data_IF_165956877914
#
_entry.id   IF_165956877914
#
_cell.length_a   1.000
_cell.length_b   1.000
_cell.length_c   1.000
_cell.angle_alpha   90.00
_cell.angle_beta   90.00
_cell.angle_gamma   90.00
#
_symmetry.space_group_name_H-M   'P 1'
#
loop_
_entity.id
_entity.type
_entity.pdbx_description
1 polymer ?
#
# COMPACT_ATOMS: atom_id res chain seq x y z
N UNK A 1 -0.64 -57.23 50.08
CA UNK A 1 -1.56 -56.20 50.85
C UNK A 1 -0.64 -55.72 52.19
N UNK A 2 0.11 -54.45 51.76
CA UNK A 2 -0.53 -53.27 51.08
C UNK A 2 0.82 -52.74 50.31
N UNK A 3 0.68 -52.11 49.25
CA UNK A 3 1.42 -51.39 48.69
C UNK A 3 1.64 -49.63 49.46
N UNK A 4 2.87 -48.85 49.66
CA UNK A 4 2.80 -47.81 49.74
C UNK A 4 3.65 -47.06 49.07
N UNK A 5 2.99 -45.84 48.41
CA UNK A 5 3.46 -44.88 47.20
C UNK A 5 3.93 -43.77 47.90
N UNK A 6 5.08 -43.46 47.55
CA UNK A 6 5.70 -42.00 48.41
C UNK A 6 5.79 -41.41 46.97
N UNK A 7 5.30 -40.32 46.68
CA UNK A 7 5.48 -39.57 45.61
C UNK A 7 6.36 -38.67 45.30
N UNK A 8 6.98 -38.50 44.27
CA UNK A 8 8.52 -37.33 43.83
C UNK A 8 7.76 -36.08 43.64
N UNK A 9 7.58 -35.23 44.27
CA UNK A 9 7.24 -34.19 44.22
C UNK A 9 8.05 -33.22 43.54
N UNK A 10 8.27 -33.09 42.51
CA UNK A 10 9.15 -31.96 41.28
C UNK A 10 8.50 -30.98 41.14
N UNK A 11 8.34 -30.07 41.88
CA UNK A 11 7.78 -28.78 41.35
C UNK A 11 8.80 -27.97 40.17
N UNK A 12 7.99 -28.59 39.14
CA UNK A 12 8.87 -27.41 37.93
C UNK A 12 7.83 -25.93 37.63
N UNK A 13 8.37 -24.91 38.56
CA UNK A 13 8.14 -23.80 38.18
C UNK A 13 8.35 -23.44 36.67
N UNK A 14 7.33 -23.45 36.22
CA UNK A 14 7.40 -23.05 34.66
C UNK A 14 6.67 -21.47 34.70
N UNK A 15 7.84 -20.58 34.58
CA UNK A 15 7.63 -19.74 34.78
C UNK A 15 7.31 -18.97 32.76
N UNK A 16 6.22 -18.86 32.40
CA UNK A 16 5.21 -19.07 31.70
C UNK A 16 5.98 -16.90 31.40
N UNK A 17 6.90 -16.11 30.90
CA UNK A 17 7.00 -15.03 30.60
C UNK A 17 5.61 -14.59 29.39
N UNK A 18 4.44 -14.01 29.86
CA UNK A 18 3.42 -13.48 29.11
C UNK A 18 4.47 -12.39 28.79
N UNK A 19 5.11 -12.51 27.45
CA UNK A 19 5.32 -11.23 26.68
C UNK A 19 3.85 -10.98 26.10
N UNK A 20 3.77 -9.96 26.67
CA UNK A 20 2.36 -8.76 25.90
C UNK A 20 3.02 -8.62 24.25
N UNK A 21 2.84 -9.19 23.55
CA UNK A 21 2.95 -8.60 21.91
C UNK A 21 2.04 -7.41 22.23
N UNK A 22 2.65 -5.60 22.48
CA UNK A 22 1.91 -4.69 22.09
C UNK A 22 1.72 -4.89 20.55
N UNK A 23 0.72 -4.64 20.46
CA UNK A 23 0.00 -4.84 19.10
C UNK A 23 0.46 -3.34 18.81
N UNK A 24 0.71 -3.08 17.18
CA UNK A 24 1.51 -2.04 16.59
C UNK A 24 0.54 -0.88 16.13
N UNK A 25 0.40 0.36 17.04
CA UNK A 25 -0.64 1.55 17.14
C UNK A 25 -0.16 2.01 15.76
N UNK A 26 -0.59 2.19 14.79
CA UNK A 26 -0.31 2.88 13.46
C UNK A 26 -0.48 4.82 14.08
N UNK A 27 -1.74 4.54 14.42
CA UNK A 27 -1.77 6.13 14.78
C UNK A 27 -0.74 6.67 15.72
N UNK A 28 -0.45 6.04 16.69
CA UNK A 28 0.53 6.64 17.72
C UNK A 28 1.55 6.71 17.25
N UNK A 29 1.91 5.82 16.28
CA UNK A 29 3.31 5.64 15.65
C UNK A 29 3.65 7.61 14.62
N UNK A 30 2.22 7.31 14.05
CA UNK A 30 2.58 8.68 13.07
C UNK A 30 2.44 10.02 13.78
N UNK A 31 1.84 9.75 14.73
CA UNK A 31 1.70 11.39 15.68
C UNK A 31 3.00 11.31 16.77
N UNK A 32 3.36 10.66 17.21
CA UNK A 32 4.91 10.39 17.99
C UNK A 32 6.00 10.36 16.93
N UNK A 33 5.87 9.49 16.18
CA UNK A 33 7.69 9.58 15.27
C UNK A 33 7.52 9.67 14.21
N UNK A 34 6.64 9.80 13.16
CA UNK A 34 6.82 10.73 11.72
C UNK A 34 6.18 11.82 11.81
N UNK A 35 5.41 12.20 12.10
CA UNK A 35 5.03 13.71 12.18
C UNK A 35 5.56 14.43 14.09
N UNK A 36 6.89 15.34 13.34
CA UNK A 36 7.59 15.63 14.48
C UNK A 36 7.34 16.86 14.54
N UNK A 37 7.04 17.51 13.06
CA UNK A 37 6.69 19.14 13.32
C UNK A 37 5.30 19.50 13.71
N UNK A 38 4.97 20.49 14.67
CA UNK A 38 3.89 20.64 15.32
C UNK A 38 3.07 21.84 14.47
N UNK A 39 3.32 22.13 13.30
CA UNK A 39 2.73 22.90 12.64
C UNK A 39 2.12 22.21 11.31
N UNK A 40 2.04 20.87 11.58
CA UNK A 40 1.47 20.04 11.14
C UNK A 40 0.70 19.17 11.94
N UNK A 41 -0.72 18.95 11.90
CA UNK A 41 -2.13 18.48 12.36
C UNK A 41 -2.09 17.28 11.76
N UNK A 42 -2.45 16.42 12.42
CA UNK A 42 -2.68 14.83 12.33
C UNK A 42 -4.26 15.19 12.35
N UNK A 43 -4.92 14.54 11.58
CA UNK A 43 -6.50 14.97 11.38
C UNK A 43 -7.17 13.36 12.23
N UNK A 44 -6.04 12.23 11.40
CA UNK A 44 -6.44 11.05 11.01
C UNK A 44 -5.26 10.06 10.41
N UNK A 45 -5.36 8.41 10.70
CA UNK A 45 -4.77 8.01 10.05
C UNK A 45 -5.82 6.51 9.66
N UNK A 46 -5.63 6.21 7.79
CA UNK A 46 -6.70 5.12 7.47
C UNK A 46 -5.43 4.45 6.97
N UNK A 47 -5.48 3.02 7.45
CA UNK A 47 -4.97 1.95 7.00
C UNK A 47 -5.75 1.43 6.03
N UNK A 48 -4.92 1.46 4.74
CA UNK A 48 -5.25 0.55 3.16
C UNK A 48 -5.15 -0.42 2.95
N UNK A 49 -3.97 -1.22 3.68
CA UNK A 49 -3.63 -2.84 3.39
C UNK A 49 -2.46 -2.67 4.47
N UNK A 50 -2.39 -4.26 4.42
CA UNK A 50 -1.01 -4.45 5.32
C UNK A 50 -0.65 -6.33 4.82
N UNK A 51 0.32 -6.13 4.55
CA UNK A 51 0.87 -7.07 3.79
C UNK A 51 2.22 -8.05 4.40
N UNK A 52 2.43 -8.89 4.33
CA UNK A 52 3.66 -9.52 4.23
C UNK A 52 4.71 -9.02 3.37
N UNK A 53 6.10 -9.69 4.21
CA UNK A 53 6.95 -8.78 2.88
C UNK A 53 7.57 -10.52 2.47
N UNK A 54 8.55 -10.43 1.37
CA UNK A 54 8.68 -11.44 0.80
C UNK A 54 10.14 -11.79 0.94
N UNK A 55 10.46 -10.83 2.03
CA UNK A 55 12.29 -10.83 2.70
C UNK A 55 11.83 -11.70 3.65
N UNK A 56 10.96 -10.88 4.75
CA UNK A 56 10.82 -12.18 5.81
C UNK A 56 9.23 -12.12 6.27
N UNK A 57 9.09 -13.18 7.11
CA UNK A 57 8.04 -13.90 7.66
C UNK A 57 7.45 -12.80 8.70
N UNK A 58 8.55 -12.05 9.45
CA UNK A 58 8.19 -11.61 10.68
C UNK A 58 8.30 -9.99 10.03
N UNK A 59 7.91 -9.87 9.33
CA UNK A 59 7.92 -8.29 8.42
C UNK A 59 6.71 -8.33 7.71
N UNK A 60 5.69 -6.91 8.15
CA UNK A 60 5.09 -6.56 7.17
C UNK A 60 5.35 -5.00 6.77
N UNK A 61 4.10 -5.11 5.62
CA UNK A 61 4.52 -3.90 5.15
C UNK A 61 2.68 -3.00 5.81
N UNK A 62 3.26 -1.89 6.10
CA UNK A 62 1.41 -1.04 6.31
C UNK A 62 1.61 -0.09 5.27
N UNK A 63 0.62 -0.31 4.65
CA UNK A 63 0.05 1.01 4.06
C UNK A 63 -1.12 2.04 4.09
N UNK A 64 -0.94 2.89 4.27
CA UNK A 64 -1.87 3.56 4.91
C UNK A 64 -1.87 5.22 3.99
N UNK A 65 -3.12 5.88 4.62
CA UNK A 65 -3.05 7.23 4.45
C UNK A 65 -3.05 8.18 5.20
N UNK A 66 -2.41 9.03 5.72
CA UNK A 66 -2.07 10.28 6.54
C UNK A 66 -3.10 11.56 6.00
N UNK A 67 -4.10 11.87 6.97
CA UNK A 67 -4.57 13.35 6.88
C UNK A 67 -4.58 14.06 7.75
N UNK A 68 -3.68 14.67 6.86
CA UNK A 68 -2.77 16.36 7.38
C UNK A 68 -3.17 16.88 7.78
N UNK A 69 -3.38 18.19 8.30
CA UNK A 69 -3.89 19.63 8.04
C UNK A 69 -1.88 20.38 8.37
N UNK A 70 -2.06 20.71 7.06
CA UNK A 70 -0.61 21.43 6.66
C UNK A 70 -1.00 23.22 6.65
N UNK A 71 -0.37 24.04 7.21
CA UNK A 71 -0.38 25.24 6.94
C UNK A 71 -1.84 26.07 6.86
N UNK A 72 -3.08 24.83 7.53
CA UNK A 72 -4.33 25.04 7.26
C UNK A 72 -5.27 24.31 5.99
N UNK A 73 -4.17 24.05 5.23
CA UNK A 73 -4.88 22.79 4.05
C UNK A 73 -4.77 21.70 4.62
N UNK A 74 -5.86 21.21 4.64
CA UNK A 74 -5.91 19.45 4.90
C UNK A 74 -5.27 18.99 3.29
N UNK A 75 -4.59 17.69 3.66
CA UNK A 75 -3.92 16.92 1.91
C UNK A 75 -4.06 15.86 2.81
N UNK A 76 -3.61 14.54 2.05
CA UNK A 76 -3.42 13.23 2.67
C UNK A 76 -2.31 12.84 2.13
N UNK A 77 -1.49 12.25 2.65
CA UNK A 77 -0.39 11.67 2.68
C UNK A 77 -0.28 10.01 2.51
N UNK A 78 -0.41 9.36 1.38
CA UNK A 78 0.01 7.68 1.49
C UNK A 78 1.50 8.20 2.16
N UNK A 79 1.38 6.72 2.61
CA UNK A 79 2.81 5.85 3.36
C UNK A 79 2.95 4.41 3.44
N UNK A 80 4.08 4.02 3.63
CA UNK A 80 4.36 2.59 3.76
C UNK A 80 5.11 2.69 4.81
N UNK A 81 5.03 2.05 5.79
CA UNK A 81 5.75 1.62 7.10
C UNK A 81 6.18 0.25 6.94
N UNK A 82 7.46 -0.52 7.13
CA UNK A 82 7.99 -1.97 7.67
C UNK A 82 7.76 -2.22 8.64
N UNK A 83 6.94 -3.14 9.46
CA UNK A 83 6.65 -3.34 11.13
C UNK A 83 7.05 -4.64 11.28
N UNK A 84 8.08 -4.98 12.77
CA UNK A 84 7.77 -6.44 12.92
C UNK A 84 7.46 -6.34 14.34
N UNK A 85 6.49 -6.84 14.54
CA UNK A 85 5.86 -6.93 15.79
C UNK A 85 6.30 -8.03 16.82
N UNK A 86 6.94 -9.01 16.22
CA UNK A 86 8.05 -9.76 17.35
C UNK A 86 8.91 -9.24 18.18
N UNK A 87 9.18 -8.19 17.40
CA UNK A 87 10.58 -7.39 17.84
C UNK A 87 10.53 -6.24 18.26
N UNK A 88 9.35 -5.83 17.59
CA UNK A 88 8.86 -3.97 18.49
C UNK A 88 9.24 -3.18 17.61
N UNK A 89 9.61 -3.29 16.21
CA UNK A 89 10.62 -2.95 15.57
C UNK A 89 9.83 -2.15 14.26
N UNK A 90 10.52 -1.08 13.98
CA UNK A 90 9.37 -0.73 13.21
C UNK A 90 10.23 0.49 12.11
N UNK A 91 10.44 0.65 10.55
CA UNK A 91 11.20 0.91 9.60
C UNK A 91 10.40 1.77 8.64
N UNK A 92 10.97 2.86 7.99
CA UNK A 92 10.76 3.43 6.35
C UNK A 92 10.92 2.61 5.47
N UNK A 93 11.96 1.83 5.78
CA UNK A 93 12.78 1.14 4.53
C UNK A 93 13.91 -0.09 4.93
N UNK A 94 13.26 -0.82 4.16
CA UNK A 94 14.30 -2.27 4.85
C UNK A 94 15.13 -2.55 3.40
N UNK A 95 15.63 -2.65 3.78
CA UNK A 95 16.89 -3.64 2.46
C UNK A 95 17.07 -5.22 3.03
N UNK A 96 17.02 -5.91 2.13
CA UNK A 96 17.59 -7.47 1.73
C UNK A 96 19.33 -7.35 1.48
N UNK A 97 20.24 -7.21 2.75
CA UNK A 97 21.59 -7.94 2.82
C UNK A 97 22.15 -8.93 1.40
N UNK A 98 21.48 -9.30 1.15
CA UNK A 98 21.69 -10.67 0.09
C UNK A 98 22.04 -10.42 -0.96
N UNK A 99 20.83 -9.57 -1.83
CA UNK A 99 20.47 -8.94 -3.05
C UNK A 99 20.49 -7.46 -3.03
N UNK A 100 20.87 -6.54 -1.99
CA UNK A 100 20.88 -5.45 -2.00
C UNK A 100 19.78 -4.68 -2.66
N UNK A 101 18.32 -5.68 -2.71
CA UNK A 101 17.37 -4.81 -3.15
C UNK A 101 16.56 -4.36 -1.79
N UNK A 102 16.02 -2.93 -2.06
CA UNK A 102 14.64 -2.52 -1.19
C UNK A 102 13.69 -3.93 -1.12
N UNK A 103 13.55 -3.86 0.32
CA UNK A 103 12.04 -4.94 0.34
C UNK A 103 10.80 -4.15 0.31
N UNK A 104 9.99 -4.32 -0.80
CA UNK A 104 8.73 -3.74 -0.68
C UNK A 104 8.96 -2.83 -1.55
N UNK A 105 9.74 -2.61 -2.76
CA UNK A 105 10.28 -1.47 -3.68
C UNK A 105 8.37 -0.83 -4.34
N UNK A 106 7.46 -2.06 -4.55
CA UNK A 106 6.04 -2.07 -4.74
C UNK A 106 5.56 -2.02 -4.33
N UNK A 107 5.23 -2.22 -2.88
CA UNK A 107 4.05 -1.72 -2.16
C UNK A 107 3.45 -0.60 -2.40
N UNK A 108 2.45 -0.67 -3.35
CA UNK A 108 1.42 -0.16 -3.52
C UNK A 108 0.07 -0.76 -3.48
N UNK A 109 -0.74 -0.01 -2.71
CA UNK A 109 -2.37 -0.43 -1.83
C UNK A 109 -3.22 -0.97 -3.50
N UNK A 110 -3.96 -2.01 -3.58
CA UNK A 110 -4.56 -2.57 -4.68
C UNK A 110 -5.31 -1.51 -4.94
N UNK A 111 -5.51 -1.52 -6.65
CA UNK A 111 -6.41 -0.47 -6.93
C UNK A 111 -7.83 -1.17 -6.59
N UNK A 112 -8.89 -0.25 -6.46
CA UNK A 112 -9.98 -0.39 -5.79
C UNK A 112 -11.29 -0.98 -7.06
N UNK A 113 -11.82 -1.79 -6.27
CA UNK A 113 -12.71 -2.61 -7.44
C UNK A 113 -13.46 -1.45 -8.81
N UNK A 114 -13.98 -0.19 -8.12
CA UNK A 114 -14.49 0.83 -8.94
C UNK A 114 -13.95 1.31 -9.79
N UNK A 115 -12.90 1.02 -9.92
CA UNK A 115 -11.53 1.39 -11.10
C UNK A 115 -11.47 0.77 -12.47
N UNK A 116 -12.41 -0.76 -12.36
CA UNK A 116 -12.55 -1.76 -13.23
C UNK A 116 -13.72 -1.59 -14.04
N UNK A 117 -14.98 -0.64 -14.12
CA UNK A 117 -15.88 0.23 -14.41
C UNK A 117 -15.90 -0.08 -15.64
N UNK A 118 -16.86 -0.92 -16.76
CA UNK A 118 -17.05 -1.08 -17.74
C UNK A 118 -17.41 0.40 -18.50
N UNK A 119 -17.68 1.26 -17.91
CA UNK A 119 -17.50 2.49 -18.75
C UNK A 119 -16.59 3.01 -19.00
N UNK A 120 -15.21 2.60 -18.37
CA UNK A 120 -13.91 3.16 -18.54
C UNK A 120 -13.08 2.15 -19.57
N UNK A 121 -13.89 1.07 -19.53
CA UNK A 121 -13.06 -0.59 -20.56
C UNK A 121 -12.81 0.21 -22.11
N UNK A 122 -11.89 0.33 -22.02
CA UNK A 122 -11.55 0.93 -23.88
C UNK A 122 -10.99 -0.11 -24.61
N UNK A 123 -9.95 -1.14 -23.94
CA UNK A 123 -9.62 -2.53 -24.71
C UNK A 123 -9.55 -3.66 -23.96
N UNK A 124 -9.55 -4.76 -24.76
CA UNK A 124 -9.24 -5.93 -24.13
C UNK A 124 -10.80 -6.62 -23.66
N UNK A 125 -10.72 -7.83 -22.83
CA UNK A 125 -12.14 -8.80 -22.21
C UNK A 125 -12.30 -8.33 -20.90
N UNK A 126 -13.32 -7.72 -20.18
CA UNK A 126 -13.41 -7.38 -19.20
C UNK A 126 -13.16 -8.56 -18.12
N UNK A 127 -13.36 -9.74 -18.41
CA UNK A 127 -12.67 -11.15 -18.04
C UNK A 127 -11.44 -11.35 -18.14
N UNK A 128 -10.46 -10.34 -18.71
CA UNK A 128 -8.66 -11.01 -18.47
C UNK A 128 -8.48 -11.24 -17.46
N UNK A 129 -7.73 -11.84 -17.85
CA UNK A 129 -6.35 -12.14 -16.78
C UNK A 129 -5.78 -10.90 -15.87
N UNK A 130 -5.52 -10.16 -16.45
CA UNK A 130 -4.86 -8.98 -15.83
C UNK A 130 -5.31 -7.64 -16.32
N UNK A 131 -5.83 -6.55 -15.36
CA UNK A 131 -6.69 -5.74 -15.66
C UNK A 131 -6.06 -4.50 -15.36
N UNK A 132 -5.30 -3.59 -16.76
CA UNK A 132 -4.70 -2.16 -15.98
C UNK A 132 -5.72 -1.25 -15.76
N UNK A 133 -5.12 -0.75 -14.80
CA UNK A 133 -5.95 0.86 -14.87
C UNK A 133 -5.16 1.86 -15.45
N UNK A 134 -5.15 2.94 -16.34
CA UNK A 134 -4.22 4.15 -16.45
C UNK A 134 -4.72 5.21 -16.47
N UNK A 135 -4.50 6.04 -15.64
CA UNK A 135 -4.35 7.45 -15.44
C UNK A 135 -3.72 8.07 -16.43
N UNK A 136 -4.16 9.04 -17.46
CA UNK A 136 -3.19 9.86 -18.20
C UNK A 136 -4.13 11.10 -18.34
N UNK A 137 -2.92 12.14 -18.61
CA UNK A 137 -3.16 13.03 -19.13
C UNK A 137 -2.69 13.36 -20.54
N UNK A 138 -3.88 14.58 -21.16
CA UNK A 138 -3.47 14.65 -22.95
C UNK A 138 -2.25 15.29 -23.53
N UNK A 139 -1.52 16.35 -21.90
CA UNK A 139 -0.65 17.08 -22.36
C UNK A 139 1.00 16.66 -22.09
N UNK A 140 0.77 15.29 -21.11
CA UNK A 140 1.78 14.95 -20.37
C UNK A 140 2.62 14.44 -21.60
N UNK A 141 4.05 14.30 -22.25
CA UNK A 141 4.71 14.10 -22.95
C UNK A 141 4.91 12.19 -22.55
N UNK A 142 4.86 11.37 -21.61
CA UNK A 142 5.35 10.22 -21.14
C UNK A 142 4.12 9.33 -21.87
N UNK A 143 2.72 10.24 -21.03
CA UNK A 143 1.49 9.83 -21.09
C UNK A 143 1.02 9.61 -22.99
N UNK A 144 1.38 10.26 -23.39
CA UNK A 144 1.28 10.79 -25.05
C UNK A 144 2.08 9.39 -25.93
N UNK A 145 3.47 9.43 -25.38
CA UNK A 145 4.24 8.01 -25.59
C UNK A 145 3.60 6.56 -25.53
N UNK A 146 3.62 6.42 -24.15
CA UNK A 146 3.31 4.93 -23.36
C UNK A 146 1.87 4.54 -24.02
N UNK A 147 0.98 5.78 -24.03
CA UNK A 147 -0.55 4.90 -23.15
C UNK A 147 -0.93 4.25 -25.18
N UNK A 148 -0.39 5.54 -25.78
CA UNK A 148 -1.03 4.39 -27.13
C UNK A 148 -0.12 3.03 -27.32
N UNK A 149 1.33 2.58 -27.21
CA UNK A 149 1.46 1.56 -27.12
C UNK A 149 0.49 0.62 -26.37
N UNK A 150 0.44 0.81 -24.65
CA UNK A 150 -0.53 -0.09 -23.66
C UNK A 150 -1.56 -0.14 -24.84
N UNK A 151 -2.11 0.38 -24.92
CA UNK A 151 -3.94 0.07 -25.68
C UNK A 151 -3.12 -0.55 -27.08
N UNK A 152 -2.52 -0.62 -27.85
CA UNK A 152 -2.10 -1.46 -29.45
C UNK A 152 -1.91 -2.65 -28.44
N UNK A 153 -1.15 -2.85 -27.66
CA UNK A 153 -0.96 -4.35 -27.04
C UNK A 153 -1.86 -4.93 -26.19
N UNK A 154 -2.83 -4.24 -25.11
CA UNK A 154 -3.89 -4.61 -24.80
C UNK A 154 -4.94 -5.06 -26.43
N UNK A 155 -4.92 -4.17 -27.69
CA UNK A 155 -5.81 -4.54 -28.41
C UNK A 155 -5.09 -6.24 -29.05
N UNK A 156 -3.92 -6.16 -29.20
CA UNK A 156 -3.52 -7.63 -29.67
C UNK A 156 -3.26 -8.65 -28.67
N UNK A 157 -3.95 -8.73 -27.48
CA UNK A 157 -3.91 -9.35 -26.61
C UNK A 157 -5.04 -9.42 -25.40
N UNK A 158 -6.41 -9.44 -26.09
CA UNK A 158 -7.37 -9.18 -25.78
C UNK A 158 -8.26 -10.08 -24.42
N UNK A 159 -7.70 -11.43 -24.26
CA UNK A 159 -7.67 -12.59 -23.61
C UNK A 159 -6.37 -12.43 -22.51
N UNK A 160 -6.09 -11.60 -22.49
CA UNK A 160 -4.38 -11.56 -21.57
C UNK A 160 -4.97 -10.37 -20.84
N UNK A 161 -5.30 -9.48 -21.35
CA UNK A 161 -5.55 -7.42 -20.63
C UNK A 161 -6.93 -7.56 -21.15
N UNK A 162 -7.25 -6.07 -19.96
CA UNK A 162 -8.25 -5.61 -19.67
C UNK A 162 -7.87 -4.55 -19.48
N UNK A 163 -8.13 -3.13 -20.39
CA UNK A 163 -7.64 -1.79 -20.15
C UNK A 163 -8.89 -0.70 -19.89
N UNK A 164 -8.44 -0.09 -18.79
CA UNK A 164 -9.50 0.84 -17.91
C UNK A 164 -8.57 2.28 -17.98
N UNK A 165 -9.49 3.21 -18.42
CA UNK A 165 -9.27 4.68 -18.94
C UNK A 165 -9.55 5.54 -18.00
N UNK A 166 -8.44 6.39 -17.37
CA UNK A 166 -9.09 7.41 -16.63
C UNK A 166 -8.79 8.73 -17.04
N UNK A 167 -9.45 10.32 -17.52
CA UNK A 167 -8.10 11.02 -17.48
C UNK A 167 -7.81 11.61 -16.45
N UNK A 168 -7.05 12.27 -15.94
CA UNK A 168 -6.15 12.88 -14.84
C UNK A 168 -5.68 13.88 -15.00
N UNK A 169 -6.19 15.09 -15.43
CA UNK A 169 -5.88 16.35 -15.98
C UNK A 169 -4.72 17.27 -15.26
N UNK A 170 -3.45 17.18 -14.84
CA UNK A 170 -2.77 17.70 -13.74
C UNK A 170 -2.10 19.20 -14.21
N UNK A 171 -3.63 19.94 -13.74
CA UNK A 171 -4.16 21.28 -14.08
C UNK A 171 -2.91 22.54 -13.77
N UNK A 172 -1.88 21.86 -12.45
CA UNK A 172 -0.93 22.78 -12.41
C UNK A 172 0.28 22.89 -13.21
N UNK A 173 0.30 21.77 -13.76
CA UNK A 173 1.43 22.33 -14.62
C UNK A 173 1.04 21.88 -16.25
N UNK A 174 -0.18 21.23 -16.36
CA UNK A 174 -1.13 21.27 -17.65
C UNK A 174 -2.78 22.01 -17.93
N UNK A 175 -2.62 23.03 -17.66
CA UNK A 175 -3.85 23.96 -17.81
C UNK A 175 -4.63 23.40 -18.79
N UNK A 176 -4.52 23.42 -19.83
CA UNK A 176 -4.97 23.25 -21.33
C UNK A 176 -5.57 21.70 -21.22
N UNK A 177 -4.92 20.64 -20.91
CA UNK A 177 -5.35 19.58 -20.73
C UNK A 177 -7.14 19.71 -19.46
N UNK A 178 -7.34 20.41 -19.09
CA UNK A 178 -8.85 20.73 -18.76
C UNK A 178 -10.03 20.87 -20.30
N UNK A 179 -9.43 21.41 -20.86
CA UNK A 179 -10.53 21.58 -22.21
C UNK A 179 -10.39 20.74 -22.92
N UNK A 180 -9.05 19.95 -22.74
CA UNK A 180 -8.83 18.65 -23.89
C UNK A 180 -9.59 17.29 -23.49
N UNK A 181 -9.58 17.46 -21.65
CA UNK A 181 -10.22 16.32 -21.73
C UNK A 181 -11.54 16.38 -21.50
N UNK A 182 -12.40 17.29 -21.06
CA UNK A 182 -13.91 17.51 -21.83
C UNK A 182 -14.18 17.67 -22.93
N UNK A 183 -13.49 18.39 -24.19
CA UNK A 183 -13.48 17.45 -25.69
C UNK A 183 -13.50 15.57 -26.26
N UNK A 184 -12.86 15.00 -25.25
CA UNK A 184 -12.70 13.66 -25.36
C UNK A 184 -13.92 12.79 -24.77
N UNK A 185 -14.77 13.51 -23.85
CA UNK A 185 -15.97 12.75 -23.41
C UNK A 185 -16.92 12.76 -24.25
#
# INVERSE_FOLDING_TARGET
MMMSLTLKLSTALVATTLLANAEFNLEEYVKKDLIKNPQIKVNGVELLEKRDTNASKDWKAYMFLMNLKVKGKDSNYPETVFVNEKAGLVSMSLYDLKSHKQVGKNFRPAIGADYYNDAHLIAGKKDAKHKLVVFSDPMCPFCQQNVPTIYKTVKENPDTFALYYYHMPLLRIHPVSDVLTRAME
#
